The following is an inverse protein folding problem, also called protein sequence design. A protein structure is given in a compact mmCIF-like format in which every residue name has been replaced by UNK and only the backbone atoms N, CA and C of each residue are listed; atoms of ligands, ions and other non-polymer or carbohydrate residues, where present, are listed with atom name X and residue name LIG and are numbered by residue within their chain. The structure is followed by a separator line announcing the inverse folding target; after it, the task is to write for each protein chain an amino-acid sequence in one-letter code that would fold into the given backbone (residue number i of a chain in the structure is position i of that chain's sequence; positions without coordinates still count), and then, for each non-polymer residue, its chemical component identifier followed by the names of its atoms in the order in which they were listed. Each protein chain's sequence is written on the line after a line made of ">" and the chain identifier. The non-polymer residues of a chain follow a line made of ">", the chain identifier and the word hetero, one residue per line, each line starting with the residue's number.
data_IF_395483014540
#
_entry.id   IF_395483014540
#
_cell.length_a   1.000
_cell.length_b   1.000
_cell.length_c   1.000
_cell.angle_alpha   90.00
_cell.angle_beta   90.00
_cell.angle_gamma   90.00
#
_symmetry.space_group_name_H-M   'P 1'
#
loop_
_entity.id
_entity.type
_entity.pdbx_description
1 polymer ?
#
# COMPACT_ATOMS: atom_id res chain seq x y z
N UNK A 1 -10.42 23.37 -21.06
CA UNK A 1 -8.92 22.60 -21.02
C UNK A 1 -9.14 22.67 -19.28
N UNK A 2 -9.01 21.56 -18.75
CA UNK A 2 -8.61 20.38 -18.73
C UNK A 2 -9.39 18.98 -18.17
N UNK A 3 -9.14 17.83 -18.73
CA UNK A 3 -10.25 16.63 -19.06
C UNK A 3 -10.05 16.30 -17.15
N UNK A 4 -11.72 16.55 -17.02
CA UNK A 4 -12.44 15.58 -15.60
C UNK A 4 -11.59 14.45 -16.07
N UNK A 5 -10.76 13.82 -15.14
CA UNK A 5 -10.35 12.23 -15.58
C UNK A 5 -11.11 11.27 -15.44
N UNK A 6 -12.14 11.17 -16.00
CA UNK A 6 -13.11 10.34 -16.00
C UNK A 6 -13.08 8.90 -15.37
N UNK A 7 -13.48 9.08 -14.15
CA UNK A 7 -13.44 7.70 -13.21
C UNK A 7 -13.85 6.47 -14.09
N UNK A 8 -12.47 6.05 -14.68
CA UNK A 8 -12.75 4.43 -15.84
C UNK A 8 -12.08 3.34 -14.81
N UNK A 9 -12.15 3.64 -12.82
CA UNK A 9 -11.85 2.56 -12.70
C UNK A 9 -13.38 2.39 -11.78
N UNK A 10 -13.40 0.71 -12.47
CA UNK A 10 -15.20 0.44 -11.45
C UNK A 10 -14.59 0.21 -10.41
N UNK A 11 -14.98 0.64 -9.29
CA UNK A 11 -14.48 0.20 -7.49
C UNK A 11 -15.82 -0.35 -6.87
N UNK A 12 -15.71 -1.64 -6.31
CA UNK A 12 -14.27 -2.31 -5.77
C UNK A 12 -13.39 -2.70 -6.83
N UNK A 13 -11.94 -2.48 -6.38
CA UNK A 13 -11.07 -3.10 -7.53
C UNK A 13 -10.00 -3.91 -6.87
N UNK A 14 -9.26 -4.80 -7.06
CA UNK A 14 -8.21 -5.78 -6.41
C UNK A 14 -6.90 -4.71 -6.97
N UNK A 15 -6.12 -3.91 -5.72
CA UNK A 15 -5.14 -3.39 -6.22
C UNK A 15 -3.84 -3.76 -5.72
N UNK A 16 -2.95 -4.32 -6.23
CA UNK A 16 -1.56 -4.90 -5.48
C UNK A 16 -0.96 -3.57 -5.15
N UNK A 17 -0.65 -3.15 -4.00
CA UNK A 17 0.43 -2.66 -3.68
C UNK A 17 1.51 -2.73 -3.23
N UNK A 18 2.73 -2.37 -4.19
CA UNK A 18 3.88 -2.85 -3.57
C UNK A 18 4.94 -2.30 -3.18
N UNK A 19 5.17 -2.42 -1.74
CA UNK A 19 6.12 -1.57 -0.62
C UNK A 19 7.18 -1.99 -0.24
N UNK A 20 8.01 -0.97 -0.61
CA UNK A 20 9.35 -1.34 -0.92
C UNK A 20 10.51 -0.64 0.47
N UNK A 21 10.95 -0.97 1.71
CA UNK A 21 11.19 -0.42 2.81
C UNK A 21 12.17 -0.88 3.31
N UNK A 22 12.96 -0.51 4.64
CA UNK A 22 13.73 -0.94 5.14
C UNK A 22 13.27 -2.55 5.78
N UNK A 23 13.82 -3.50 6.07
CA UNK A 23 13.99 -4.73 6.89
C UNK A 23 13.98 -4.40 8.32
N UNK A 24 12.78 -4.21 8.81
CA UNK A 24 12.66 -4.02 10.00
C UNK A 24 11.11 -4.37 10.52
N UNK A 25 10.57 -4.89 11.81
CA UNK A 25 9.90 -5.44 12.13
C UNK A 25 8.60 -4.60 12.43
N UNK A 26 8.93 -2.90 12.72
CA UNK A 26 7.96 -1.66 12.70
C UNK A 26 8.09 -1.10 11.23
N UNK A 27 8.18 -1.89 10.42
CA UNK A 27 8.08 -1.66 8.54
C UNK A 27 6.61 -2.20 8.55
N UNK A 28 6.77 -3.32 8.64
CA UNK A 28 5.35 -4.39 8.40
C UNK A 28 4.40 -3.90 9.13
N UNK A 29 4.70 -3.62 10.54
CA UNK A 29 3.47 -3.54 11.58
C UNK A 29 3.18 -1.82 11.22
N UNK A 30 3.75 -1.11 10.91
CA UNK A 30 3.40 0.38 10.75
C UNK A 30 2.64 0.19 9.12
N UNK A 31 2.94 0.15 8.24
CA UNK A 31 2.28 -0.48 6.54
C UNK A 31 1.26 -1.46 7.14
N UNK A 32 1.30 -2.36 7.74
CA UNK A 32 -0.17 -2.90 8.24
C UNK A 32 -0.88 -1.59 9.23
N UNK A 33 -0.89 -1.47 9.88
CA UNK A 33 -1.42 -0.31 11.12
C UNK A 33 -2.34 0.90 9.83
N UNK A 34 -1.69 1.14 9.19
CA UNK A 34 -2.13 2.24 7.82
C UNK A 34 -2.89 1.37 7.04
N UNK A 35 -2.97 -0.28 6.38
CA UNK A 35 -3.52 -0.43 5.89
C UNK A 35 -4.97 -0.43 6.55
N UNK A 36 -4.92 -1.09 8.08
CA UNK A 36 -5.89 -1.80 8.83
C UNK A 36 -7.23 -0.65 9.15
N UNK A 37 -5.93 0.87 8.90
CA UNK A 37 -6.78 2.17 9.48
C UNK A 37 -7.82 2.49 7.92
N UNK A 38 -7.80 2.11 7.01
CA UNK A 38 -8.14 2.45 6.05
C UNK A 38 -9.16 1.39 5.44
N UNK A 39 -9.08 0.33 6.01
CA UNK A 39 -9.13 -1.25 5.38
C UNK A 39 -10.05 -1.59 6.60
N UNK A 40 -10.64 -1.42 7.28
CA UNK A 40 -11.98 -1.19 8.37
C UNK A 40 -12.93 -2.15 7.59
N UNK A 41 -13.19 -1.82 6.54
CA UNK A 41 -14.22 -2.78 5.92
C UNK A 41 -13.57 -4.09 4.64
N UNK A 42 -12.34 -3.74 4.36
CA UNK A 42 -12.02 -4.40 3.75
C UNK A 42 -10.47 -5.03 3.65
N UNK A 43 -10.90 -6.39 4.25
CA UNK A 43 -9.65 -7.34 4.64
C UNK A 43 -8.43 -7.02 3.82
N UNK A 44 -7.08 -7.37 3.85
CA UNK A 44 -6.35 -7.03 3.05
C UNK A 44 -6.01 -8.59 2.58
N UNK A 45 -6.25 -8.64 1.32
CA UNK A 45 -6.73 -10.02 0.50
C UNK A 45 -5.32 -11.17 0.54
N UNK A 46 -4.05 -10.37 0.36
CA UNK A 46 -2.75 -11.05 0.30
C UNK A 46 -2.01 -10.21 0.59
N UNK A 47 -1.32 -10.45 1.56
CA UNK A 47 0.25 -10.06 2.11
C UNK A 47 1.12 -10.93 1.56
N UNK A 48 2.52 -10.38 0.97
CA UNK A 48 3.62 -11.35 0.49
C UNK A 48 4.52 -10.26 0.78
N UNK A 49 5.72 -10.82 2.32
CA UNK A 49 7.03 -10.37 1.90
C UNK A 49 7.97 -11.14 1.28
N UNK A 50 8.64 -10.66 0.70
CA UNK A 50 10.24 -10.75 0.51
C UNK A 50 11.38 -10.09 0.25
N UNK A 51 12.28 -10.73 1.28
CA UNK A 51 13.57 -10.46 1.44
C UNK A 51 14.60 -9.94 0.53
N UNK A 52 15.15 -8.63 0.38
CA UNK A 52 16.31 -8.82 -0.65
C UNK A 52 17.33 -9.76 -0.70
N UNK A 53 18.23 -10.12 -1.09
CA UNK A 53 19.40 -10.70 -1.28
C UNK A 53 20.46 -9.98 -0.16
N UNK A 54 20.12 -9.07 -0.19
CA UNK A 54 21.06 -8.52 1.26
C UNK A 54 20.63 -8.16 2.08
N UNK A 55 19.70 -8.91 2.87
CA UNK A 55 18.67 -8.67 3.96
C UNK A 55 18.28 -6.99 4.56
N UNK A 56 18.95 -6.06 3.67
CA UNK A 56 18.80 -4.89 3.83
C UNK A 56 17.50 -4.14 3.74
N UNK A 57 16.83 -4.69 2.68
CA UNK A 57 15.72 -4.32 2.55
C UNK A 57 14.37 -5.26 2.58
N UNK A 58 13.46 -4.86 2.86
CA UNK A 58 11.67 -5.98 2.61
C UNK A 58 10.82 -5.41 1.54
N UNK A 59 10.70 -6.11 0.49
CA UNK A 59 9.96 -5.86 -0.13
C UNK A 59 8.23 -6.06 0.11
N UNK A 60 7.38 -5.86 0.18
CA UNK A 60 6.05 -6.11 0.56
C UNK A 60 5.00 -5.84 0.36
N UNK A 61 4.22 -6.81 -0.56
CA UNK A 61 3.42 -6.75 -1.80
C UNK A 61 1.84 -7.19 -1.33
N UNK A 62 0.97 -5.75 -0.81
CA UNK A 62 -0.18 -5.99 -0.31
C UNK A 62 -1.29 -5.96 -1.18
N UNK A 63 -2.37 -6.89 -1.45
CA UNK A 63 -3.24 -6.94 -2.35
C UNK A 63 -4.54 -6.70 -1.53
N UNK A 64 -5.24 -5.51 -1.97
CA UNK A 64 -6.30 -5.02 -1.14
C UNK A 64 -7.62 -4.52 -1.67
N UNK A 65 -8.80 -4.39 -1.28
CA UNK A 65 -9.45 -4.24 -2.45
C UNK A 65 -9.82 -2.42 -2.20
N UNK A 66 -9.40 -1.67 -2.96
CA UNK A 66 -9.35 -0.36 -3.07
C UNK A 66 -11.24 -0.25 -3.28
N UNK A 67 -11.97 0.87 -2.64
CA UNK A 67 -13.02 1.30 -2.77
C UNK A 67 -13.34 2.66 -3.44
N UNK A 68 -12.12 3.46 -3.50
CA UNK A 68 -12.11 4.80 -3.85
C UNK A 68 -10.60 5.06 -4.59
N UNK A 69 -10.31 6.45 -5.34
CA UNK A 69 -9.18 6.54 -5.71
C UNK A 69 -8.77 7.59 -4.42
N UNK A 70 -9.59 8.40 -3.51
CA UNK A 70 -9.14 9.32 -2.22
C UNK A 70 -8.38 8.16 -1.31
N UNK A 71 -9.08 6.74 -1.23
CA UNK A 71 -8.64 6.03 -0.26
C UNK A 71 -7.58 5.36 -0.64
N UNK A 72 -6.73 5.74 -1.92
CA UNK A 72 -5.97 5.24 -2.42
C UNK A 72 -4.69 5.80 -2.00
N UNK A 73 -5.10 6.95 -2.59
CA UNK A 73 -3.96 8.36 -2.22
C UNK A 73 -3.58 8.80 -0.89
N UNK A 74 -4.57 8.86 -0.25
CA UNK A 74 -4.47 8.89 1.28
C UNK A 74 -3.82 7.62 1.90
N UNK A 75 -3.67 6.14 1.99
CA UNK A 75 -3.08 5.53 1.99
C UNK A 75 -1.26 5.58 1.50
N UNK A 76 -1.11 5.66 0.66
CA UNK A 76 -0.09 6.14 -0.60
C UNK A 76 0.63 7.51 0.18
N UNK A 77 0.05 8.29 0.82
CA UNK A 77 0.46 9.15 1.15
C UNK A 77 1.16 9.05 3.11
N UNK A 78 0.30 8.35 3.66
CA UNK A 78 0.68 7.86 4.80
C UNK A 78 1.71 7.09 5.18
N UNK A 79 1.90 5.68 3.99
CA UNK A 79 2.86 4.90 3.41
C UNK A 79 4.25 5.90 3.08
N UNK A 80 3.97 7.01 2.87
CA UNK A 80 5.37 8.12 1.97
C UNK A 80 5.77 8.57 3.39
N UNK A 81 4.69 8.90 4.26
CA UNK A 81 5.11 9.49 5.50
C UNK A 81 5.97 8.76 6.94
N UNK A 82 6.10 7.47 6.49
CA UNK A 82 7.04 5.97 6.98
C UNK A 82 8.30 6.14 6.54
N UNK A 83 9.16 6.76 7.09
CA UNK A 83 10.48 6.81 6.96
C UNK A 83 11.36 5.27 6.44
N UNK A 84 10.93 4.37 6.66
CA UNK A 84 11.02 3.16 6.11
C UNK A 84 10.59 2.91 5.46
N UNK A 85 9.63 3.56 4.56
CA UNK A 85 9.19 3.14 3.07
C UNK A 85 10.19 4.11 2.44
N UNK A 86 10.72 3.09 1.27
CA UNK A 86 11.85 4.06 0.45
C UNK A 86 11.23 3.82 -0.72
N UNK A 87 10.27 3.30 -1.06
CA UNK A 87 9.70 3.14 -2.69
C UNK A 87 8.06 2.18 -2.89
N UNK A 88 7.03 2.68 -3.30
CA UNK A 88 5.70 2.57 -3.34
C UNK A 88 5.48 2.21 -4.89
N UNK A 89 5.03 1.12 -5.17
CA UNK A 89 4.79 0.52 -6.87
C UNK A 89 3.33 0.06 -6.78
#
# INVERSE_FOLDING_TARGET
>A
MTETRQSLLEFPCSFPLKVIGKNVEAFEFEVMGVMLKYLTNATPTHCTRRLSAGEKYLALTISFMAESQEQLDAIYQDLSRLELVLYTL
#
